data_IF_716133239329
#
_entry.id   IF_716133239329
#
_cell.length_a   1.000
_cell.length_b   1.000
_cell.length_c   1.000
_cell.angle_alpha   90.00
_cell.angle_beta   90.00
_cell.angle_gamma   90.00
#
_symmetry.space_group_name_H-M   'P 1'
#
loop_
_entity.id
_entity.type
_entity.pdbx_description
1 polymer ?
#
# COMPACT_ATOMS: atom_id res chain seq x y z
N UNK A 1 33.99 35.46 -40.81
CA UNK A 1 33.01 36.03 -39.39
C UNK A 1 32.92 35.33 -38.47
N UNK A 2 33.58 35.89 -37.14
CA UNK A 2 33.24 36.29 -36.30
C UNK A 2 33.31 35.35 -34.94
N UNK A 3 33.49 35.43 -33.96
CA UNK A 3 33.83 34.61 -32.54
C UNK A 3 32.46 35.74 -31.39
N UNK A 4 32.98 35.01 -30.26
CA UNK A 4 33.90 33.93 -29.59
C UNK A 4 32.95 33.13 -28.80
N UNK A 5 33.81 32.36 -28.00
CA UNK A 5 33.98 31.89 -26.73
C UNK A 5 34.42 32.76 -25.73
N UNK A 6 34.47 32.57 -24.16
CA UNK A 6 35.01 33.60 -23.67
C UNK A 6 34.59 32.85 -22.13
N UNK A 7 35.13 32.43 -21.22
CA UNK A 7 36.18 31.28 -19.89
C UNK A 7 36.44 33.19 -19.46
N UNK A 8 36.25 33.09 -18.08
CA UNK A 8 36.70 33.94 -17.57
C UNK A 8 36.16 33.97 -15.83
N UNK A 9 37.08 33.48 -15.05
CA UNK A 9 36.91 33.67 -13.87
C UNK A 9 37.40 34.46 -12.76
N UNK A 10 36.98 35.42 -11.76
CA UNK A 10 37.84 36.08 -10.86
C UNK A 10 38.33 35.38 -9.60
N UNK A 11 39.37 35.16 -9.40
CA UNK A 11 40.65 35.94 -8.59
C UNK A 11 40.36 36.68 -7.60
N UNK A 12 40.94 35.86 -6.34
CA UNK A 12 41.35 36.75 -5.11
C UNK A 12 42.13 37.79 -5.02
N UNK A 13 41.90 38.64 -4.29
CA UNK A 13 42.91 39.29 -4.05
C UNK A 13 43.05 39.75 -2.17
N UNK A 14 44.70 40.10 -1.85
CA UNK A 14 44.74 39.91 -0.48
C UNK A 14 45.01 41.15 -0.18
N UNK A 15 44.83 41.37 0.89
CA UNK A 15 45.06 42.56 2.17
C UNK A 15 44.80 42.14 3.36
N UNK A 16 45.52 42.43 4.67
CA UNK A 16 47.22 42.91 4.54
C UNK A 16 47.21 42.77 6.45
N UNK A 17 48.41 41.96 6.80
CA UNK A 17 48.44 42.22 9.03
C UNK A 17 49.16 43.57 9.24
N UNK A 18 48.63 43.99 10.00
CA UNK A 18 48.91 44.71 11.21
C UNK A 18 49.58 44.22 12.53
N UNK A 19 50.74 44.23 12.72
CA UNK A 19 51.07 43.71 14.56
C UNK A 19 50.99 44.42 15.55
N UNK A 20 50.01 44.28 16.66
CA UNK A 20 50.50 45.11 17.63
C UNK A 20 49.36 44.93 18.80
N UNK A 21 49.50 44.39 19.66
CA UNK A 21 48.40 44.22 20.84
C UNK A 21 48.55 43.21 22.01
N UNK A 22 49.41 42.35 22.60
CA UNK A 22 49.61 41.35 23.21
C UNK A 22 49.15 41.63 24.70
N UNK A 23 48.35 40.99 25.73
CA UNK A 23 47.85 40.94 27.11
C UNK A 23 46.76 41.90 27.63
N UNK A 24 46.25 40.87 28.44
CA UNK A 24 45.55 41.12 29.69
C UNK A 24 44.50 42.01 29.47
N UNK A 25 43.29 42.14 30.18
CA UNK A 25 42.76 41.59 31.30
C UNK A 25 41.54 40.93 31.63
N UNK A 26 40.98 40.36 32.47
CA UNK A 26 39.54 39.84 32.84
C UNK A 26 39.16 40.85 33.04
N UNK A 27 37.64 40.75 32.88
CA UNK A 27 35.95 40.80 33.23
C UNK A 27 35.20 39.58 32.52
N UNK A 28 34.59 38.47 32.95
CA UNK A 28 33.33 38.48 32.99
C UNK A 28 32.13 39.10 32.60
N UNK A 29 31.13 39.01 31.93
CA UNK A 29 29.82 39.88 32.05
C UNK A 29 29.25 38.94 33.01
N UNK A 30 28.52 39.49 33.57
CA UNK A 30 28.02 39.07 34.83
C UNK A 30 26.71 37.82 34.40
N UNK A 31 26.40 36.79 35.41
CA UNK A 31 25.56 35.59 35.62
C UNK A 31 23.70 36.14 35.19
N UNK A 32 23.59 35.90 33.77
CA UNK A 32 21.80 35.72 34.20
C UNK A 32 21.64 34.47 34.13
N UNK A 33 20.59 33.88 34.84
CA UNK A 33 19.95 32.71 35.08
C UNK A 33 19.16 32.85 34.46
N UNK A 34 19.33 32.50 33.04
CA UNK A 34 17.77 31.73 32.19
C UNK A 34 18.19 30.26 31.87
N UNK A 35 17.29 29.91 32.23
CA UNK A 35 17.18 28.15 32.09
C UNK A 35 17.70 27.79 30.66
N UNK A 36 18.97 27.73 30.22
CA UNK A 36 19.80 27.09 29.15
C UNK A 36 18.49 25.50 29.02
N UNK A 37 17.88 25.65 27.85
CA UNK A 37 17.36 24.24 27.21
C UNK A 37 18.70 23.41 27.07
N UNK A 38 19.03 22.30 27.81
CA UNK A 38 19.80 21.34 27.26
C UNK A 38 19.08 20.95 26.19
N UNK A 39 19.55 21.04 24.90
CA UNK A 39 19.42 20.73 23.95
C UNK A 39 19.70 19.05 23.53
N UNK A 40 19.35 18.28 24.60
CA UNK A 40 19.11 16.67 24.36
C UNK A 40 18.26 16.65 23.37
N UNK A 41 19.08 16.54 22.22
CA UNK A 41 19.30 15.86 20.80
C UNK A 41 18.63 14.18 21.19
N UNK A 42 17.30 13.68 21.38
CA UNK A 42 16.24 12.85 21.45
C UNK A 42 14.77 13.33 20.99
N UNK A 43 14.46 13.81 20.00
CA UNK A 43 13.39 13.56 19.13
C UNK A 43 13.67 12.37 18.38
N UNK A 44 13.11 11.47 19.02
CA UNK A 44 12.81 10.66 18.59
C UNK A 44 11.26 11.02 17.65
N UNK A 45 11.43 11.48 16.37
CA UNK A 45 10.38 12.09 15.06
C UNK A 45 9.25 11.16 15.40
N UNK A 46 8.24 10.88 16.20
CA UNK A 46 7.25 9.88 16.31
C UNK A 46 6.60 10.65 14.65
N UNK A 47 6.60 10.22 13.75
CA UNK A 47 6.51 10.25 12.50
C UNK A 47 4.85 10.14 12.78
N UNK A 48 3.70 10.82 12.58
CA UNK A 48 2.49 10.97 13.15
C UNK A 48 2.48 10.29 11.94
N UNK A 49 2.00 9.01 11.92
CA UNK A 49 1.12 8.01 10.80
C UNK A 49 -0.20 8.72 10.37
N UNK A 50 -0.29 9.56 9.03
CA UNK A 50 -1.61 9.75 8.85
C UNK A 50 -2.18 8.50 8.36
N UNK A 51 -3.64 8.65 8.86
CA UNK A 51 -4.22 7.60 8.78
C UNK A 51 -4.67 7.05 7.03
N UNK A 52 -3.81 5.59 6.97
CA UNK A 52 -4.07 5.43 5.66
C UNK A 52 -5.41 5.26 4.64
N UNK A 53 -5.98 6.58 3.96
CA UNK A 53 -7.28 6.53 3.67
C UNK A 53 -7.64 5.97 2.20
N UNK A 54 -7.74 4.74 2.17
CA UNK A 54 -8.53 4.25 0.88
C UNK A 54 -8.85 5.33 -0.17
N UNK A 55 -8.77 5.48 -1.20
CA UNK A 55 -9.35 6.43 -2.06
C UNK A 55 -10.82 6.24 -1.93
N UNK A 56 -11.40 7.02 -1.94
CA UNK A 56 -12.56 7.58 -1.89
C UNK A 56 -13.66 6.47 -3.14
N UNK A 57 -14.80 6.07 -2.58
CA UNK A 57 -15.74 5.30 -3.18
C UNK A 57 -16.48 5.71 -4.79
N UNK A 58 -15.90 5.68 -5.86
CA UNK A 58 -16.64 6.50 -7.31
C UNK A 58 -18.42 6.55 -7.21
N UNK A 59 -19.04 7.23 -7.50
CA UNK A 59 -20.43 7.65 -7.28
C UNK A 59 -20.83 5.95 -7.90
N UNK A 60 -21.65 5.21 -7.89
CA UNK A 60 -22.64 3.91 -8.04
C UNK A 60 -21.31 3.33 -8.50
N UNK A 61 -20.31 2.81 -7.86
CA UNK A 61 -19.23 1.87 -7.71
C UNK A 61 -19.95 0.67 -7.47
N UNK A 62 -19.28 -0.51 -7.86
CA UNK A 62 -19.11 -1.55 -7.41
C UNK A 62 -17.83 -2.35 -7.23
N UNK A 63 -17.62 -3.19 -6.37
CA UNK A 63 -16.13 -3.84 -6.16
C UNK A 63 -16.32 -5.39 -6.34
N UNK A 64 -15.14 -5.91 -7.12
CA UNK A 64 -15.24 -7.72 -6.66
C UNK A 64 -14.88 -8.19 -5.76
N UNK A 65 -15.10 -9.40 -5.66
CA UNK A 65 -14.76 -9.74 -4.25
C UNK A 65 -13.20 -9.89 -3.69
N UNK A 66 -12.44 -9.66 -4.03
CA UNK A 66 -11.10 -9.54 -3.94
C UNK A 66 -10.75 -8.30 -3.20
N UNK A 67 -11.46 -6.96 -3.76
CA UNK A 67 -11.64 -5.60 -3.53
C UNK A 67 -10.63 -4.83 -3.99
N UNK A 68 -10.17 -5.62 -4.44
CA UNK A 68 -8.83 -5.23 -5.84
C UNK A 68 -8.91 -4.22 -7.24
N UNK A 69 -10.45 -4.44 -7.56
CA UNK A 69 -11.22 -3.89 -8.94
C UNK A 69 -12.67 -3.29 -8.53
N UNK A 70 -12.55 -1.83 -8.58
CA UNK A 70 -13.24 -1.11 -8.62
C UNK A 70 -14.56 -0.59 -9.44
N UNK A 71 -15.78 -0.82 -9.63
CA UNK A 71 -16.56 -0.55 -11.49
C UNK A 71 -17.23 0.48 -11.16
N UNK A 72 -16.94 1.41 -11.64
CA UNK A 72 -18.38 2.83 -12.02
C UNK A 72 -19.02 2.66 -13.33
N UNK A 73 -20.33 2.82 -12.85
CA UNK A 73 -21.26 2.97 -14.15
C UNK A 73 -22.02 4.42 -14.22
N UNK A 74 -21.47 5.59 -13.32
CA UNK A 74 -22.42 6.78 -13.48
C UNK A 74 -21.99 7.54 -14.71
N UNK A 75 -23.01 7.66 -15.19
CA UNK A 75 -23.08 8.22 -16.54
C UNK A 75 -22.53 9.56 -17.06
N UNK A 76 -22.60 10.63 -15.81
CA UNK A 76 -21.37 11.48 -15.87
C UNK A 76 -19.99 11.16 -16.77
N UNK A 77 -19.38 9.94 -15.90
CA UNK A 77 -18.22 9.85 -16.52
C UNK A 77 -17.87 9.05 -17.82
N UNK A 78 -18.67 9.04 -18.31
CA UNK A 78 -18.66 8.38 -19.77
C UNK A 78 -19.25 9.72 -20.85
N UNK A 79 -20.25 10.85 -20.60
CA UNK A 79 -20.68 11.73 -20.99
C UNK A 79 -19.93 12.92 -20.95
N UNK A 80 -19.05 13.38 -20.05
CA UNK A 80 -17.75 14.92 -19.62
C UNK A 80 -16.72 14.37 -19.44
N UNK A 81 -15.59 14.65 -20.37
CA UNK A 81 -14.26 14.38 -20.09
C UNK A 81 -13.62 15.20 -18.89
N UNK A 82 -14.14 16.41 -18.78
CA UNK A 82 -13.76 17.05 -17.37
C UNK A 82 -13.75 16.29 -16.08
N UNK A 83 -15.09 15.45 -16.06
CA UNK A 83 -15.92 14.88 -14.63
C UNK A 83 -14.83 13.37 -14.72
N UNK A 84 -14.57 12.77 -15.74
CA UNK A 84 -14.11 11.73 -15.57
C UNK A 84 -12.47 12.03 -15.08
N UNK A 85 -11.43 13.43 -16.15
CA UNK A 85 -10.68 14.03 -15.58
C UNK A 85 -10.41 14.02 -14.16
N UNK A 86 -10.89 14.24 -13.50
CA UNK A 86 -11.02 15.15 -12.51
C UNK A 86 -11.36 13.93 -11.42
N UNK A 87 -12.27 12.96 -11.98
CA UNK A 87 -11.97 11.53 -11.01
C UNK A 87 -11.04 10.56 -10.89
N UNK A 88 -9.93 10.73 -12.06
CA UNK A 88 -8.94 9.77 -12.16
C UNK A 88 -7.96 10.96 -11.39
N UNK A 89 -7.69 12.11 -11.52
CA UNK A 89 -6.48 12.60 -10.75
C UNK A 89 -7.10 12.93 -9.36
N UNK A 90 -8.09 12.54 -8.67
CA UNK A 90 -8.39 12.36 -7.20
C UNK A 90 -8.14 11.45 -7.24
N UNK A 91 -8.69 10.07 -7.71
CA UNK A 91 -8.21 8.92 -7.68
C UNK A 91 -6.58 8.57 -7.38
N UNK A 92 -5.76 9.31 -8.47
CA UNK A 92 -4.61 9.48 -8.69
C UNK A 92 -4.05 9.56 -7.36
N UNK A 93 -4.14 10.69 -6.53
CA UNK A 93 -4.13 11.49 -5.49
C UNK A 93 -3.73 9.68 -4.08
N UNK A 94 -4.30 8.38 -4.31
CA UNK A 94 -4.49 8.11 -3.04
C UNK A 94 -3.39 5.97 -3.65
N UNK A 95 -2.64 5.42 -3.10
CA UNK A 95 -1.96 4.93 -3.47
C UNK A 95 -3.29 3.37 -3.59
N UNK A 96 -2.59 2.66 -4.14
CA UNK A 96 -3.05 1.06 -3.65
C UNK A 96 -3.52 0.48 -2.22
N UNK A 97 -4.48 -0.11 -1.44
CA UNK A 97 -4.11 -0.27 -0.41
C UNK A 97 -3.43 -1.92 -0.37
N UNK A 98 -2.25 -1.92 0.01
CA UNK A 98 -1.25 -3.04 0.18
C UNK A 98 -1.01 -3.21 1.35
N UNK A 99 -0.85 -4.95 1.72
CA UNK A 99 -0.66 -6.03 3.09
C UNK A 99 0.24 -6.63 2.90
N UNK A 100 0.75 -7.19 3.71
CA UNK A 100 1.29 -7.88 3.94
C UNK A 100 0.38 -9.32 4.73
N UNK A 101 0.35 -10.44 3.84
CA UNK A 101 -0.87 -12.09 4.79
C UNK A 101 -0.15 -12.72 4.64
N UNK A 102 -0.01 -13.22 5.90
CA UNK A 102 0.45 -14.69 6.80
C UNK A 102 -0.40 -15.26 6.75
N UNK A 103 -0.44 -16.28 6.65
CA UNK A 103 -1.23 -17.67 6.62
C UNK A 103 -0.42 -18.73 7.36
N UNK A 104 -0.79 -19.41 8.32
CA UNK A 104 -0.24 -20.58 8.70
C UNK A 104 -1.13 -21.96 8.71
N UNK A 105 -0.96 -23.05 7.89
CA UNK A 105 -2.02 -23.86 7.54
C UNK A 105 -0.78 -25.49 8.41
N UNK A 106 -1.76 -26.58 9.03
CA UNK A 106 -1.27 -27.52 8.77
C UNK A 106 -2.17 -28.88 8.75
N UNK A 107 -1.63 -30.04 8.12
CA UNK A 107 -2.37 -31.20 7.99
C UNK A 107 -2.82 -31.82 8.79
N UNK A 108 -4.08 -32.24 9.68
CA UNK A 108 -4.23 -33.07 10.48
C UNK A 108 -5.21 -34.36 10.05
N UNK A 109 -5.20 -35.76 10.16
CA UNK A 109 -5.56 -37.04 9.99
C UNK A 109 -6.82 -37.09 10.86
N UNK A 110 -7.86 -37.27 10.35
CA UNK A 110 -9.16 -37.54 11.36
C UNK A 110 -9.49 -39.10 10.47
N UNK A 111 -9.46 -39.95 11.77
CA UNK A 111 -10.26 -40.92 11.90
C UNK A 111 -11.48 -40.96 11.87
N UNK A 112 -12.40 -41.14 10.74
CA UNK A 112 -13.87 -41.16 10.75
C UNK A 112 -14.31 -42.68 10.86
N UNK A 113 -15.50 -42.33 11.37
CA UNK A 113 -16.22 -44.18 12.15
C UNK A 113 -16.19 -45.20 11.40
N UNK A 114 -15.90 -44.85 9.88
CA UNK A 114 -16.25 -45.99 8.91
C UNK A 114 -14.82 -45.92 8.31
N UNK A 115 -13.80 -46.55 9.26
CA UNK A 115 -12.43 -47.15 7.97
C UNK A 115 -11.74 -46.03 7.47
N UNK A 116 -12.07 -45.05 6.95
CA UNK A 116 -11.79 -43.64 6.37
C UNK A 116 -11.06 -42.80 6.99
N UNK A 117 -9.79 -42.91 6.42
CA UNK A 117 -8.37 -41.55 7.17
C UNK A 117 -9.26 -40.50 5.85
N UNK A 118 -9.20 -39.02 6.42
CA UNK A 118 -9.93 -38.16 5.82
C UNK A 118 -8.40 -37.19 6.78
N UNK A 119 -7.82 -36.30 5.06
CA UNK A 119 -6.65 -35.26 5.72
C UNK A 119 -7.87 -34.01 5.58
N UNK A 120 -7.87 -32.97 6.82
CA UNK A 120 -8.25 -32.02 7.37
C UNK A 120 -7.30 -30.88 7.48
N UNK A 121 -7.50 -29.83 6.17
CA UNK A 121 -6.75 -28.99 6.48
C UNK A 121 -7.23 -27.64 7.78
N UNK A 122 -6.09 -27.62 8.59
CA UNK A 122 -6.76 -26.42 9.61
C UNK A 122 -5.86 -25.18 10.07
N UNK A 123 -6.07 -24.16 9.54
CA UNK A 123 -5.81 -23.02 10.10
C UNK A 123 -5.39 -22.18 11.15
N UNK A 124 -4.08 -22.41 11.45
CA UNK A 124 -3.66 -22.50 13.10
C UNK A 124 -3.12 -20.75 13.11
N UNK A 125 -2.77 -19.88 12.27
CA UNK A 125 -3.05 -18.33 12.61
C UNK A 125 -3.07 -17.89 11.09
N UNK A 126 -4.15 -16.66 10.94
CA UNK A 126 -4.19 -16.07 9.60
C UNK A 126 -4.05 -14.39 10.09
N UNK A 127 -3.46 -13.83 9.58
CA UNK A 127 -3.58 -12.50 9.64
C UNK A 127 -2.82 -11.49 8.62
N UNK A 128 -2.77 -10.03 8.73
CA UNK A 128 -2.54 -8.91 7.82
C UNK A 128 -2.36 -7.88 8.35
N UNK A 129 -1.06 -7.74 7.87
CA UNK A 129 -0.25 -6.09 7.92
C UNK A 129 -0.16 -5.09 6.61
N UNK A 130 -1.01 -3.83 7.00
CA UNK A 130 -0.76 -2.55 5.96
C UNK A 130 0.22 -2.23 6.20
N UNK A 131 0.83 -2.42 5.00
CA UNK A 131 1.81 -1.60 3.97
C UNK A 131 1.71 -0.58 3.13
N UNK A 132 0.52 0.10 3.23
CA UNK A 132 0.02 1.20 2.23
C UNK A 132 1.35 2.23 2.44
N UNK A 133 1.53 2.62 3.82
CA UNK A 133 2.04 3.89 4.42
C UNK A 133 3.50 3.91 3.49
N UNK A 134 4.08 3.11 3.26
CA UNK A 134 5.42 2.62 3.13
C UNK A 134 5.47 3.17 1.25
N UNK A 135 4.64 3.57 0.52
CA UNK A 135 4.13 3.75 -0.59
C UNK A 135 4.22 5.53 -0.40
N UNK A 136 4.49 6.31 0.29
CA UNK A 136 3.87 7.53 0.43
C UNK A 136 2.85 8.53 0.60
N UNK A 137 3.02 9.76 1.33
CA UNK A 137 1.58 10.26 1.22
C UNK A 137 0.88 10.37 0.01
N UNK A 138 -0.65 11.15 0.43
CA UNK A 138 -1.47 11.69 -0.60
C UNK A 138 -0.69 12.21 -2.08
N UNK A 139 -0.91 11.70 -2.91
CA UNK A 139 -0.26 12.32 -4.46
C UNK A 139 1.13 11.79 -4.99
N UNK A 140 1.65 11.22 -3.76
CA UNK A 140 2.97 10.59 -3.81
C UNK A 140 3.21 9.59 -5.30
N UNK A 141 2.66 9.13 -6.29
CA UNK A 141 2.32 8.33 -6.97
C UNK A 141 2.62 9.20 -8.16
N UNK A 142 3.07 8.73 -9.71
CA UNK A 142 3.26 9.55 -10.66
C UNK A 142 2.42 8.37 -11.72
N UNK A 143 1.39 9.59 -12.65
CA UNK A 143 1.05 9.22 -13.76
C UNK A 143 2.01 8.58 -14.68
N UNK A 144 1.78 7.71 -15.22
CA UNK A 144 2.27 7.21 -16.56
C UNK A 144 1.54 6.69 -17.19
N UNK A 145 1.55 7.49 -18.55
CA UNK A 145 0.66 6.75 -19.96
C UNK A 145 1.24 5.98 -20.60
N UNK A 146 0.45 5.16 -21.26
CA UNK A 146 0.68 3.89 -22.11
C UNK A 146 1.60 4.41 -23.24
N UNK A 147 2.63 4.11 -23.61
CA UNK A 147 4.17 4.49 -24.35
C UNK A 147 3.86 4.41 -25.73
N UNK A 148 3.96 5.04 -26.89
CA UNK A 148 3.44 5.09 -27.86
C UNK A 148 3.93 3.59 -28.72
N UNK A 149 5.18 3.21 -28.58
CA UNK A 149 5.98 1.74 -28.88
C UNK A 149 5.32 0.47 -28.23
N UNK A 150 4.43 0.60 -27.39
CA UNK A 150 3.95 -0.69 -26.58
C UNK A 150 2.64 -1.02 -26.80
N UNK A 151 2.00 -1.62 -27.58
CA UNK A 151 0.54 -2.30 -27.81
C UNK A 151 -0.04 -2.10 -26.94
N UNK A 152 -1.32 -1.76 -26.84
CA UNK A 152 -2.35 -1.88 -25.84
C UNK A 152 -3.36 -1.37 -26.19
N UNK A 153 -4.57 -1.36 -25.40
CA UNK A 153 -5.80 -1.08 -25.23
C UNK A 153 -6.22 0.35 -25.08
N UNK A 154 -6.37 0.97 -26.75
CA UNK A 154 -5.92 2.91 -26.58
C UNK A 154 -7.53 2.67 -27.31
N UNK A 155 -8.99 2.10 -26.74
CA UNK A 155 -9.88 2.32 -27.59
C UNK A 155 -10.46 1.76 -28.89
N UNK A 156 -9.67 0.43 -28.54
CA UNK A 156 -9.36 -0.90 -29.76
C UNK A 156 -10.20 -2.63 -28.76
N UNK A 157 -10.92 -2.87 -29.29
CA UNK A 157 -11.04 -4.32 -28.54
C UNK A 157 -10.18 -5.10 -28.56
N UNK A 158 -9.13 -4.94 -29.46
CA UNK A 158 -7.76 -5.26 -29.52
C UNK A 158 -6.46 -4.73 -29.39
N UNK A 159 -5.61 -5.47 -28.53
CA UNK A 159 -4.02 -4.20 -28.23
C UNK A 159 -3.24 -3.88 -29.44
N UNK A 160 -3.16 -2.66 -29.65
CA UNK A 160 -3.15 -1.82 -30.91
C UNK A 160 -1.79 -0.30 -30.87
N UNK A 161 -1.33 0.53 -31.41
CA UNK A 161 -0.43 1.26 -31.07
C UNK A 161 -1.20 2.43 -31.54
N UNK A 162 -2.30 2.39 -32.48
CA UNK A 162 -3.50 2.91 -32.66
C UNK A 162 -4.27 3.76 -31.56
N UNK A 163 -4.74 4.65 -31.37
CA UNK A 163 -4.71 5.96 -31.86
C UNK A 163 -3.40 6.08 -30.77
N UNK A 164 -2.60 7.08 -31.43
CA UNK A 164 -1.08 8.05 -30.79
C UNK A 164 -1.91 9.34 -30.16
N UNK A 165 -1.22 9.65 -29.18
CA UNK A 165 -2.02 11.06 -28.80
C UNK A 165 -0.90 11.67 -29.51
N UNK A 166 -2.20 13.15 -30.24
CA UNK A 166 -1.10 14.10 -30.82
C UNK A 166 -0.51 14.95 -29.76
N UNK A 167 0.89 14.94 -29.69
CA UNK A 167 2.11 15.82 -28.98
C UNK A 167 1.57 17.59 -28.96
N UNK A 168 0.44 17.72 -30.11
CA UNK A 168 0.61 19.29 -30.18
C UNK A 168 -0.18 20.39 -29.58
N UNK A 169 -1.29 19.80 -29.12
CA UNK A 169 -2.85 20.77 -28.82
C UNK A 169 -3.36 20.42 -27.93
N UNK A 170 -2.72 19.74 -26.70
CA UNK A 170 -3.57 19.77 -25.28
C UNK A 170 -2.93 20.18 -23.78
N UNK A 171 -3.89 20.53 -23.19
CA UNK A 171 -3.76 20.77 -21.87
C UNK A 171 -2.89 19.70 -20.95
N UNK A 172 -3.47 19.09 -21.06
CA UNK A 172 -3.00 17.61 -20.37
C UNK A 172 -3.34 16.04 -21.38
N UNK A 173 -2.20 15.16 -21.02
CA UNK A 173 -1.93 14.01 -22.04
C UNK A 173 -3.74 13.36 -21.17
N UNK A 174 -3.65 13.41 -19.94
CA UNK A 174 -4.87 12.64 -19.36
C UNK A 174 -6.46 13.11 -19.79
N UNK A 175 -6.17 14.49 -19.82
CA UNK A 175 -7.59 14.77 -21.00
C UNK A 175 -7.80 14.75 -21.96
N UNK A 176 -6.63 14.20 -22.53
CA UNK A 176 -6.77 13.61 -23.89
C UNK A 176 -7.53 11.82 -24.25
N UNK A 177 -7.13 11.16 -23.33
CA UNK A 177 -7.24 9.96 -23.29
C UNK A 177 -9.16 10.21 -22.66
N UNK A 178 -9.42 11.03 -21.64
CA UNK A 178 -10.77 11.09 -21.39
C UNK A 178 -11.91 11.51 -22.60
N UNK A 179 -11.46 12.63 -23.26
CA UNK A 179 -12.16 12.92 -24.91
C UNK A 179 -12.36 11.87 -25.52
N UNK A 180 -10.85 11.07 -25.82
CA UNK A 180 -11.24 9.69 -26.59
C UNK A 180 -12.11 9.07 -26.34
N UNK A 181 -12.27 8.63 -25.08
CA UNK A 181 -13.03 8.11 -24.17
C UNK A 181 -14.30 8.24 -24.82
N UNK A 182 -14.88 9.41 -24.05
CA UNK A 182 -15.70 10.43 -23.99
C UNK A 182 -16.59 9.91 -25.64
N UNK A 183 -15.51 10.89 -26.95
CA UNK A 183 -16.05 10.74 -28.37
C UNK A 183 -16.17 9.42 -28.77
N UNK A 184 -16.05 7.94 -28.08
CA UNK A 184 -16.09 6.85 -28.63
C UNK A 184 -17.58 6.49 -28.80
N UNK A 185 -17.86 5.98 -30.37
CA UNK A 185 -19.09 6.10 -30.62
C UNK A 185 -19.77 4.41 -30.04
N UNK A 186 -18.77 3.91 -29.95
CA UNK A 186 -19.17 2.45 -29.33
C UNK A 186 -20.28 2.29 -27.92
N UNK A 187 -21.35 1.64 -28.01
CA UNK A 187 -22.14 1.09 -27.36
C UNK A 187 -21.31 0.54 -25.27
N UNK A 188 -20.43 -0.43 -26.05
CA UNK A 188 -20.00 -0.85 -24.80
C UNK A 188 -18.22 -0.74 -24.80
N UNK A 189 -18.24 0.23 -23.86
CA UNK A 189 -16.82 0.73 -23.79
C UNK A 189 -16.39 0.98 -22.34
N UNK A 190 -14.77 0.88 -22.00
CA UNK A 190 -14.52 0.73 -20.09
C UNK A 190 -13.27 1.21 -20.22
N UNK A 191 -13.01 2.87 -19.32
CA UNK A 191 -11.69 3.44 -18.97
C UNK A 191 -11.17 2.76 -18.11
N UNK A 192 -10.36 2.34 -17.87
CA UNK A 192 -9.53 1.52 -16.70
C UNK A 192 -7.96 2.41 -16.47
N UNK A 193 -8.20 2.95 -15.38
CA UNK A 193 -7.30 3.56 -14.63
C UNK A 193 -6.85 2.12 -13.37
N UNK A 194 -5.42 2.18 -13.43
CA UNK A 194 -4.69 1.05 -12.45
C UNK A 194 -3.14 1.56 -11.60
N UNK A 195 -3.38 1.34 -10.52
CA UNK A 195 -2.25 1.67 -9.89
C UNK A 195 -1.33 0.69 -9.48
N UNK A 196 -0.20 0.59 -9.51
CA UNK A 196 0.72 -0.22 -9.59
C UNK A 196 2.01 -0.28 -8.63
N UNK A 197 2.20 -0.81 -7.79
CA UNK A 197 3.59 -0.62 -7.11
C UNK A 197 4.90 -0.95 -7.91
N UNK A 198 5.60 -0.11 -7.83
CA UNK A 198 7.55 -0.67 -8.38
C UNK A 198 8.06 -0.19 -7.23
N UNK A 199 9.01 -1.32 -7.57
CA UNK A 199 10.60 -1.17 -7.28
C UNK A 199 10.56 -1.70 -5.73
N UNK A 200 9.41 -2.71 -5.16
CA UNK A 200 9.33 -3.36 -3.99
C UNK A 200 9.91 -4.68 -3.72
N UNK A 201 11.05 -5.30 -2.91
CA UNK A 201 11.51 -6.40 -3.30
C UNK A 201 10.22 -7.41 -2.10
N UNK A 202 9.72 -7.88 -2.83
CA UNK A 202 8.47 -9.16 -2.07
C UNK A 202 9.35 -10.20 -2.18
N UNK A 203 10.05 -10.84 -2.68
CA UNK A 203 11.04 -11.70 -2.45
C UNK A 203 12.07 -11.79 -1.27
N UNK A 204 12.69 -10.54 -1.11
CA UNK A 204 13.49 -10.63 0.15
C UNK A 204 12.66 -10.40 1.35
N UNK A 205 11.38 -9.70 1.12
CA UNK A 205 10.74 -9.55 2.62
C UNK A 205 10.17 -11.00 2.90
N UNK A 206 9.66 -11.81 1.99
CA UNK A 206 9.45 -12.68 1.92
C UNK A 206 9.97 -13.92 2.81
N UNK A 207 11.70 -13.81 2.36
CA UNK A 207 12.52 -14.95 2.84
C UNK A 207 12.82 -13.99 4.36
N UNK A 208 12.95 -12.97 4.72
CA UNK A 208 12.98 -12.38 6.44
C UNK A 208 11.83 -13.04 6.90
N UNK A 209 10.84 -12.36 6.64
CA UNK A 209 9.42 -13.13 7.18
C UNK A 209 9.47 -14.87 7.57
N UNK A 210 9.88 -15.44 6.57
CA UNK A 210 9.79 -16.77 6.81
C UNK A 210 10.52 -17.23 7.54
N UNK A 211 11.75 -16.83 7.72
CA UNK A 211 12.53 -17.56 8.60
C UNK A 211 12.29 -17.09 10.13
N UNK A 212 11.97 -15.48 10.36
CA UNK A 212 11.49 -15.50 11.36
C UNK A 212 10.18 -16.37 11.94
N UNK A 213 9.32 -16.77 11.19
CA UNK A 213 8.10 -17.71 11.72
C UNK A 213 8.98 -19.15 11.73
N UNK A 214 10.00 -19.52 11.05
CA UNK A 214 10.64 -20.60 11.62
C UNK A 214 11.24 -20.69 12.65
N UNK A 215 12.20 -19.67 13.15
CA UNK A 215 12.40 -19.81 14.50
C UNK A 215 11.58 -19.78 15.68
N UNK A 216 10.36 -19.86 15.09
CA UNK A 216 9.04 -19.78 16.27
C UNK A 216 8.78 -21.43 16.61
N UNK A 217 9.31 -22.08 15.61
CA UNK A 217 9.52 -24.03 15.59
C UNK A 217 8.06 -24.29 14.96
N UNK A 218 7.55 -23.34 14.52
CA UNK A 218 6.49 -23.88 14.17
C UNK A 218 6.54 -24.65 12.70
N UNK A 219 5.97 -26.08 12.41
CA UNK A 219 6.34 -26.99 11.58
C UNK A 219 5.15 -27.03 10.47
N UNK A 220 4.17 -26.37 10.45
CA UNK A 220 2.95 -26.09 9.50
C UNK A 220 3.93 -25.83 7.94
N UNK A 221 2.49 -25.73 7.31
CA UNK A 221 3.26 -24.79 6.62
C UNK A 221 2.71 -23.35 6.29
N UNK A 222 3.58 -22.40 5.87
CA UNK A 222 3.17 -21.24 5.74
C UNK A 222 3.37 -20.30 4.20
N UNK A 223 2.23 -19.63 4.29
CA UNK A 223 2.00 -19.14 2.99
C UNK A 223 2.15 -17.86 3.49
N UNK A 224 3.08 -16.55 2.26
CA UNK A 224 2.81 -15.24 2.91
C UNK A 224 2.69 -14.69 1.26
N UNK A 225 2.07 -13.78 1.50
CA UNK A 225 1.16 -13.17 0.42
C UNK A 225 1.06 -11.76 0.38
N UNK A 226 1.47 -11.36 -0.84
CA UNK A 226 1.09 -9.47 -0.69
C UNK A 226 0.23 -9.13 -1.63
N UNK A 227 -1.21 -9.30 -0.73
CA UNK A 227 -2.46 -8.48 -1.64
C UNK A 227 -2.67 -7.12 -1.90
N UNK A 228 -3.17 -6.75 -3.03
CA UNK A 228 -3.59 -5.45 -2.96
C UNK A 228 -4.60 -5.03 -3.66
N UNK A 229 -5.48 -4.85 -2.75
CA UNK A 229 -6.98 -3.62 -3.06
C UNK A 229 -6.90 -2.42 -3.28
N UNK A 230 -8.03 -2.29 -3.99
CA UNK A 230 -8.55 -0.71 -4.72
C UNK A 230 -7.24 -0.90 -6.11
N UNK A 231 -6.49 -1.69 -6.76
CA UNK A 231 -5.66 -1.52 -7.76
C UNK A 231 -5.90 -1.21 -8.84
N UNK A 232 -7.43 -1.81 -9.76
CA UNK A 232 -8.13 -0.79 -10.84
C UNK A 232 -9.25 -0.45 -10.43
N UNK A 233 -9.32 0.73 -11.31
CA UNK A 233 -10.60 1.32 -11.05
C UNK A 233 -11.38 1.25 -12.48
N UNK A 234 -12.25 0.59 -12.97
CA UNK A 234 -13.03 0.65 -14.10
C UNK A 234 -14.08 1.40 -14.43
N UNK A 235 -13.98 2.17 -15.60
CA UNK A 235 -15.63 3.51 -15.42
C UNK A 235 -15.82 2.41 -16.80
N UNK A 236 -17.27 2.28 -16.34
CA UNK A 236 -17.95 1.64 -17.86
C UNK A 236 -18.94 2.48 -18.07
N UNK A 237 -18.84 2.37 -19.60
CA UNK A 237 -20.71 3.44 -20.38
C UNK A 237 -21.30 2.74 -19.96
N UNK A 238 -23.05 3.75 -19.65
CA UNK A 238 -24.15 3.42 -19.56
C UNK A 238 -24.89 2.65 -20.21
N UNK A 239 -24.90 1.12 -20.25
CA UNK A 239 -25.29 -0.03 -21.03
C UNK A 239 -26.39 -1.08 -20.52
N UNK A 240 -27.36 -1.97 -20.94
CA UNK A 240 -27.95 -2.87 -20.38
C UNK A 240 -26.71 -4.17 -20.19
N UNK A 241 -25.99 -4.42 -21.33
CA UNK A 241 -24.88 -5.31 -21.67
C UNK A 241 -23.69 -4.79 -20.29
N UNK A 242 -23.26 -3.39 -20.02
CA UNK A 242 -22.34 -3.10 -19.04
C UNK A 242 -22.78 -3.48 -17.26
N UNK A 243 -24.43 -3.27 -17.39
CA UNK A 243 -25.26 -3.54 -15.81
C UNK A 243 -25.52 -5.14 -15.89
N UNK A 244 -25.55 -6.15 -17.01
CA UNK A 244 -25.52 -7.17 -17.16
C UNK A 244 -24.48 -7.53 -16.19
N UNK A 245 -23.51 -7.80 -17.06
CA UNK A 245 -22.05 -8.13 -16.74
C UNK A 245 -21.34 -8.12 -14.96
N UNK A 246 -22.22 -7.38 -14.11
CA UNK A 246 -21.52 -6.35 -13.07
C UNK A 246 -22.48 -7.09 -11.76
N UNK A 247 -23.82 -7.99 -12.64
CA UNK A 247 -25.26 -8.42 -11.84
C UNK A 247 -24.37 -9.92 -11.68
N UNK A 248 -24.13 -10.01 -10.02
CA UNK A 248 -23.69 -11.49 -9.77
C UNK A 248 -24.43 -12.41 -9.90
N UNK A 249 -25.75 -12.26 -9.58
CA UNK A 249 -27.15 -13.61 -9.95
C UNK A 249 -27.07 -13.91 -11.45
N UNK A 250 -26.29 -13.01 -12.05
CA UNK A 250 -27.24 -13.27 -13.59
C UNK A 250 -25.23 -13.99 -14.39
N UNK A 251 -24.16 -13.65 -13.84
CA UNK A 251 -23.26 -14.31 -14.05
C UNK A 251 -23.36 -15.89 -13.84
N UNK A 252 -24.17 -16.18 -12.20
CA UNK A 252 -24.37 -17.53 -11.68
C UNK A 252 -25.24 -18.30 -12.40
N UNK A 253 -26.15 -17.44 -13.75
CA UNK A 253 -27.34 -18.57 -14.81
C UNK A 253 -26.23 -18.55 -15.85
N UNK A 254 -25.56 -17.80 -16.40
CA UNK A 254 -24.38 -18.02 -17.55
C UNK A 254 -23.55 -19.03 -17.03
N UNK A 255 -23.35 -19.18 -15.62
CA UNK A 255 -22.18 -20.48 -15.50
C UNK A 255 -22.81 -21.88 -15.25
N UNK A 256 -24.61 -21.93 -15.31
CA UNK A 256 -25.22 -23.15 -14.53
C UNK A 256 -25.59 -23.35 -16.15
N UNK A 257 -25.74 -22.14 -17.30
CA UNK A 257 -26.18 -22.50 -18.43
C UNK A 257 -25.26 -22.67 -19.32
N UNK A 258 -24.20 -22.81 -19.42
CA UNK A 258 -22.95 -22.94 -20.24
C UNK A 258 -22.60 -22.12 -21.25
N UNK A 259 -23.84 -21.14 -20.91
CA UNK A 259 -23.42 -19.75 -21.97
C UNK A 259 -22.17 -18.92 -21.97
N UNK A 260 -21.65 -18.81 -20.80
CA UNK A 260 -20.45 -18.29 -21.01
C UNK A 260 -19.25 -18.60 -22.01
N UNK A 261 -19.62 -19.50 -22.19
CA UNK A 261 -18.32 -19.91 -23.54
C UNK A 261 -18.67 -19.08 -24.44
N UNK A 262 -19.85 -18.69 -25.03
CA UNK A 262 -19.81 -17.61 -25.97
C UNK A 262 -20.03 -16.15 -25.85
N UNK A 263 -20.64 -16.05 -24.41
CA UNK A 263 -20.79 -14.62 -24.09
C UNK A 263 -19.30 -13.61 -23.75
N UNK A 264 -18.44 -14.28 -23.34
CA UNK A 264 -17.49 -14.07 -22.78
C UNK A 264 -16.76 -14.02 -24.06
N UNK A 265 -16.28 -14.40 -25.17
CA UNK A 265 -15.63 -13.97 -26.11
C UNK A 265 -16.57 -12.73 -26.83
N UNK A 266 -17.92 -13.14 -27.05
CA UNK A 266 -19.04 -11.96 -27.52
C UNK A 266 -18.30 -10.55 -27.17
N UNK A 267 -18.16 -10.68 -25.13
CA UNK A 267 -18.01 -9.40 -24.36
C UNK A 267 -16.29 -8.88 -24.54
N UNK A 268 -15.70 -9.60 -25.35
CA UNK A 268 -13.88 -9.27 -25.20
C UNK A 268 -14.44 -8.57 -26.82
N UNK A 269 -14.76 -9.43 -27.78
CA UNK A 269 -15.31 -8.72 -29.12
C UNK A 269 -15.58 -7.57 -29.51
N UNK A 270 -16.69 -7.10 -28.55
CA UNK A 270 -17.63 -5.95 -28.55
C UNK A 270 -17.36 -5.09 -27.56
N UNK A 271 -16.26 -5.26 -26.71
CA UNK A 271 -16.04 -4.27 -25.79
C UNK A 271 -14.64 -3.22 -26.46
N UNK A 272 -15.25 -1.91 -26.43
CA UNK A 272 -13.52 -1.05 -26.88
C UNK A 272 -12.71 -0.85 -25.19
N UNK A 273 -11.39 -1.29 -25.27
CA UNK A 273 -11.23 -1.01 -23.65
C UNK A 273 -10.30 0.28 -24.21
N UNK A 274 -9.87 0.81 -23.17
CA UNK A 274 -8.89 2.19 -22.71
C UNK A 274 -8.27 1.71 -21.63
N UNK A 275 -6.81 1.03 -21.56
CA UNK A 275 -6.11 0.82 -20.15
C UNK A 275 -5.15 1.39 -20.48
N UNK A 276 -4.93 2.84 -20.69
CA UNK A 276 -3.59 3.82 -21.22
C UNK A 276 -3.24 4.44 -20.01
N UNK A 277 -3.89 4.85 -19.01
CA UNK A 277 -3.21 5.58 -17.50
C UNK A 277 -3.42 4.10 -16.42
N UNK A 278 -1.79 4.80 -15.51
CA UNK A 278 -1.31 4.21 -14.95
C UNK A 278 -0.41 5.13 -13.41
N UNK A 279 -1.46 5.15 -12.55
CA UNK A 279 -0.55 5.82 -11.47
C UNK A 279 0.77 4.85 -10.77
N UNK A 280 1.81 5.01 -10.85
CA UNK A 280 3.31 4.16 -10.16
C UNK A 280 2.99 4.87 -8.68
N UNK A 281 3.15 3.83 -8.11
CA UNK A 281 3.84 4.43 -6.34
C UNK A 281 5.23 3.61 -6.29
N UNK A 282 6.11 4.49 -6.19
CA UNK A 282 7.42 3.86 -6.03
C UNK A 282 8.10 3.75 -4.37
N UNK A 283 8.11 2.51 -4.65
CA UNK A 283 8.84 1.67 -3.29
C UNK A 283 10.12 2.53 -2.89
N UNK A 284 11.09 2.15 -4.22
CA UNK A 284 12.12 2.24 -3.77
C UNK A 284 12.36 2.77 -4.96
N UNK A 285 13.74 3.83 -5.81
CA UNK A 285 14.33 4.22 -6.91
C UNK A 285 14.59 3.04 -7.84
N UNK A 286 15.36 2.05 -7.42
CA UNK A 286 15.56 0.99 -7.96
C UNK A 286 14.89 -0.19 -7.38
N UNK A 287 14.47 -1.10 -8.48
CA UNK A 287 14.19 -2.86 -8.04
C UNK A 287 15.39 -3.42 -7.38
N UNK A 288 16.52 -3.57 -7.55
CA UNK A 288 17.61 -4.61 -7.21
C UNK A 288 17.60 -3.94 -5.73
N UNK A 289 17.72 -5.12 -4.77
CA UNK A 289 17.73 -4.68 -3.59
C UNK A 289 19.60 -4.97 -3.10
N UNK A 290 20.04 -5.05 -4.15
CA UNK A 290 21.83 -5.59 -3.95
C UNK A 290 22.49 -4.15 -3.95
N UNK A 291 21.62 -3.55 -4.94
CA UNK A 291 21.98 -1.53 -5.79
C UNK A 291 22.43 -0.70 -3.88
N UNK A 292 23.85 -0.68 -4.08
CA UNK A 292 24.61 0.46 -2.58
C UNK A 292 23.80 1.47 -2.83
N UNK A 293 23.16 1.85 -4.15
CA UNK A 293 22.34 3.29 -4.23
C UNK A 293 21.19 3.45 -4.06
N UNK A 294 20.71 2.28 -3.73
CA UNK A 294 19.21 1.84 -3.12
C UNK A 294 18.41 2.93 -2.12
N UNK A 295 17.75 3.79 -3.27
CA UNK A 295 16.88 4.51 -1.41
C UNK A 295 15.50 4.35 -1.40
N UNK A 296 15.07 3.61 -0.94
CA UNK A 296 13.46 3.21 -0.08
C UNK A 296 12.67 4.97 0.22
N UNK A 297 11.49 5.47 0.13
CA UNK A 297 10.74 6.34 0.74
C UNK A 297 10.35 6.42 1.66
N UNK A 298 10.48 5.59 2.55
CA UNK A 298 9.46 5.67 3.81
C UNK A 298 10.44 5.01 4.84
N UNK A 299 10.82 3.13 4.56
CA UNK A 299 12.02 2.58 5.23
C UNK A 299 12.01 1.39 4.76
N UNK A 300 13.79 0.90 4.23
CA UNK A 300 13.63 -0.27 4.45
C UNK A 300 12.26 -1.72 4.48
N UNK A 301 12.69 -2.80 3.48
CA UNK A 301 12.32 -3.98 3.77
C UNK A 301 12.87 -4.76 5.09
N UNK A 302 13.99 -4.41 5.57
CA UNK A 302 14.37 -5.10 6.78
C UNK A 302 13.96 -4.14 7.64
N UNK A 303 14.11 -2.87 7.46
CA UNK A 303 13.86 -2.12 8.93
C UNK A 303 12.34 -2.41 9.49
N UNK A 304 11.46 -2.09 8.35
CA UNK A 304 9.96 -2.47 8.60
C UNK A 304 10.04 -3.78 9.29
N UNK A 305 10.59 -5.00 8.60
CA UNK A 305 10.66 -6.19 9.44
C UNK A 305 11.36 -6.26 10.98
N UNK A 306 12.44 -5.51 10.83
CA UNK A 306 12.94 -5.78 12.32
C UNK A 306 11.61 -4.73 13.10
N UNK A 307 11.05 -3.73 12.57
CA UNK A 307 9.75 -3.22 13.69
C UNK A 307 8.67 -4.12 14.23
N UNK A 308 8.26 -5.30 12.34
CA UNK A 308 7.22 -6.17 13.31
C UNK A 308 7.41 -7.79 13.43
N UNK A 309 8.74 -7.83 13.63
CA UNK A 309 10.03 -9.32 13.60
C UNK A 309 9.21 -9.93 15.14
N UNK A 310 8.92 -8.72 16.17
CA UNK A 310 8.72 -9.48 17.64
C UNK A 310 6.86 -9.79 17.23
N UNK A 311 6.38 -9.12 16.89
CA UNK A 311 5.05 -8.99 16.35
C UNK A 311 4.27 -10.17 15.52
N UNK A 312 5.10 -10.38 14.82
CA UNK A 312 4.77 -11.66 13.60
C UNK A 312 5.23 -13.05 14.57
N UNK A 313 6.10 -13.33 15.48
CA UNK A 313 6.47 -14.15 15.78
C UNK A 313 5.39 -14.31 16.53
N UNK A 314 4.93 -13.84 18.08
CA UNK A 314 3.90 -13.43 19.05
C UNK A 314 2.45 -14.08 18.30
N UNK A 315 2.12 -12.93 17.10
CA UNK A 315 0.74 -13.34 16.09
C UNK A 315 0.81 -14.90 16.03
N UNK A 316 2.25 -15.46 15.39
CA UNK A 316 2.10 -16.89 14.86
C UNK A 316 1.74 -17.38 16.28
N UNK A 317 2.66 -17.64 17.64
CA UNK A 317 2.47 -17.98 18.45
C UNK A 317 1.36 -18.43 18.92
N UNK A 318 0.52 -17.23 19.16
CA UNK A 318 -1.07 -17.13 19.57
C UNK A 318 -1.95 -17.72 19.27
N UNK A 319 -1.77 -18.21 17.58
CA UNK A 319 -2.35 -18.80 16.77
C UNK A 319 -3.72 -17.45 15.95
N UNK A 320 -3.14 -16.12 16.22
CA UNK A 320 -3.53 -15.12 15.85
C UNK A 320 -4.28 -15.25 14.38
N UNK A 321 -5.99 -15.29 14.48
CA UNK A 321 -6.63 -15.50 13.26
C UNK A 321 -7.84 -14.43 13.32
N UNK A 322 -7.51 -13.22 12.22
CA UNK A 322 -8.22 -11.84 12.35
C UNK A 322 -9.42 -12.14 11.04
N UNK A 323 -9.70 -13.18 10.43
CA UNK A 323 -10.49 -13.17 9.35
C UNK A 323 -10.10 -12.15 8.12
N UNK A 324 -10.74 -12.30 7.22
CA UNK A 324 -10.49 -11.94 5.91
C UNK A 324 -10.47 -10.58 5.68
N UNK A 325 -11.31 -9.61 6.52
CA UNK A 325 -11.08 -8.02 6.26
C UNK A 325 -10.78 -7.23 7.29
N UNK A 326 -9.83 -8.35 8.62
CA UNK A 326 -8.98 -7.43 9.70
C UNK A 326 -7.69 -7.54 9.11
N UNK A 327 -6.98 -6.38 9.99
CA UNK A 327 -5.29 -6.52 10.06
C UNK A 327 -5.04 -6.41 11.63
N UNK A 328 -3.92 -6.60 11.53
CA UNK A 328 -2.75 -6.41 12.72
C UNK A 328 -2.53 -4.59 12.90
N UNK A 329 -3.36 -4.16 13.69
CA UNK A 329 -3.45 -2.08 14.33
C UNK A 329 -2.07 -2.53 14.57
N UNK A 330 -1.08 -0.77 14.79
CA UNK A 330 -0.23 -0.47 15.43
C UNK A 330 0.09 -0.61 17.21
N UNK A 331 -1.10 -0.41 17.45
CA UNK A 331 -1.55 -0.98 18.89
C UNK A 331 -0.98 -2.23 19.06
N UNK A 332 -1.20 -3.62 18.20
CA UNK A 332 -1.03 -4.83 18.80
C UNK A 332 0.75 -5.11 18.81
N UNK A 333 1.57 -3.92 17.99
CA UNK A 333 2.65 -4.28 17.69
C UNK A 333 3.37 -3.25 19.04
N UNK A 334 3.21 -2.17 19.47
CA UNK A 334 3.59 -1.25 20.36
C UNK A 334 3.28 -2.09 21.74
N UNK A 335 1.83 -2.77 21.98
CA UNK A 335 2.07 -3.68 22.73
C UNK A 335 2.47 -4.61 23.30
N UNK A 336 3.01 -5.34 21.98
CA UNK A 336 3.91 -6.60 21.74
C UNK A 336 5.23 -5.82 22.26
N UNK A 337 5.85 -4.79 21.49
CA UNK A 337 7.09 -4.57 22.05
C UNK A 337 7.54 -4.17 23.44
N UNK A 338 6.44 -3.68 23.88
CA UNK A 338 6.40 -3.25 25.42
C UNK A 338 6.39 -4.48 26.38
N UNK A 339 5.40 -5.41 25.93
CA UNK A 339 5.72 -6.99 26.86
C UNK A 339 7.20 -7.75 26.51
N UNK A 340 7.68 -7.47 25.02
CA UNK A 340 8.86 -8.18 24.98
C UNK A 340 10.41 -7.25 25.63
N UNK A 341 9.84 -5.57 25.46
CA UNK A 341 11.56 -4.85 26.79
C UNK A 341 10.67 -5.45 28.16
N UNK A 342 9.66 -5.44 28.68
CA UNK A 342 9.24 -5.46 30.45
C UNK A 342 9.32 -6.78 30.44
N UNK A 343 9.63 -7.92 29.80
CA UNK A 343 10.32 -9.30 30.01
C UNK A 343 12.02 -9.49 29.89
N UNK A 344 12.44 -8.45 29.16
CA UNK A 344 13.88 -8.32 28.77
C UNK A 344 14.21 -7.82 30.50
N UNK A 345 13.53 -6.80 30.42
CA UNK A 345 13.85 -5.73 31.85
C UNK A 345 14.15 -6.65 33.38
N UNK A 346 13.08 -7.23 33.24
CA UNK A 346 12.68 -8.79 34.31
C UNK A 346 13.77 -9.69 34.33
N UNK A 347 14.60 -9.38 33.18
CA UNK A 347 15.22 -11.00 33.27
C UNK A 347 17.05 -10.39 32.98
N UNK A 348 17.14 -9.02 33.39
CA UNK A 348 18.63 -8.66 33.04
C UNK A 348 18.57 -7.99 34.85
N UNK A 349 17.30 -7.99 35.59
CA UNK A 349 17.92 -7.71 37.26
C UNK A 349 17.91 -6.25 37.01
N UNK A 350 18.12 -5.43 36.54
CA UNK A 350 17.62 -3.98 36.34
C UNK A 350 16.41 -3.41 36.59
N UNK A 351 16.06 -3.47 38.13
CA UNK A 351 14.70 -2.36 38.78
C UNK A 351 15.39 -1.21 38.71
N UNK A 352 15.06 0.14 37.44
CA UNK A 352 14.88 1.46 38.71
C UNK A 352 14.01 1.47 39.62
N UNK A 353 14.52 1.18 41.05
CA UNK A 353 13.48 1.65 42.26
C UNK A 353 12.99 2.90 41.85
N UNK A 354 11.85 3.01 41.44
CA UNK A 354 10.99 4.17 41.79
C UNK A 354 9.76 4.42 40.47
N UNK A 355 8.46 3.73 40.70
CA UNK A 355 7.44 4.07 39.85
C UNK A 355 6.20 2.88 41.09
N UNK A 356 6.18 2.86 42.14
CA UNK A 356 5.28 2.60 42.79
C UNK A 356 3.89 3.60 43.07
N UNK A 357 3.58 4.39 42.00
CA UNK A 357 2.40 5.60 42.26
C UNK A 357 2.04 6.46 40.91
N UNK A 358 1.16 5.40 40.08
CA UNK A 358 0.62 6.02 39.28
C UNK A 358 -0.22 4.77 38.67
N UNK A 359 -0.91 3.86 39.52
CA UNK A 359 -2.37 3.22 39.15
C UNK A 359 -3.24 3.35 40.36
N UNK A 360 -3.87 4.86 40.00
CA UNK A 360 -5.08 4.99 40.32
C UNK A 360 -6.14 5.57 39.52
N UNK A 361 -7.37 5.18 38.62
CA UNK A 361 -8.03 6.05 38.29
C UNK A 361 -7.47 5.50 36.41
N UNK A 362 -8.09 4.73 36.08
CA UNK A 362 -9.49 4.49 35.17
C UNK A 362 -9.82 3.14 34.96
N UNK A 363 -11.24 3.52 34.74
CA UNK A 363 -12.18 2.46 35.08
C UNK A 363 -12.78 1.58 33.99
N UNK A 364 -13.61 0.36 34.40
CA UNK A 364 -13.68 -0.85 33.69
C UNK A 364 -14.87 -0.08 32.62
N UNK A 365 -14.44 -0.29 31.40
CA UNK A 365 -15.28 -0.13 30.05
C UNK A 365 -15.19 -0.74 28.87
N UNK A 366 -13.80 -1.30 28.47
CA UNK A 366 -13.56 -1.97 27.57
C UNK A 366 -13.59 -3.10 27.40
N UNK A 367 -14.58 -3.82 28.17
CA UNK A 367 -14.50 -5.24 28.56
C UNK A 367 -15.82 -5.84 27.61
N UNK A 368 -16.33 -5.40 27.12
CA UNK A 368 -17.59 -5.12 26.41
C UNK A 368 -17.75 -5.51 24.95
N UNK A 369 -16.72 -5.14 24.24
CA UNK A 369 -16.56 -5.21 22.95
C UNK A 369 -16.19 -6.31 22.17
N UNK A 370 -15.58 -7.65 22.87
CA UNK A 370 -14.94 -8.77 22.88
C UNK A 370 -16.25 -10.05 22.99
N UNK A 371 -17.50 -9.63 22.15
CA UNK A 371 -18.28 -10.47 22.59
C UNK A 371 -18.61 -11.58 21.09
N UNK A 372 -17.49 -12.88 21.58
CA UNK A 372 -17.15 -14.05 21.17
C UNK A 372 -19.13 -14.17 20.37
N UNK A 373 -19.02 -14.44 19.41
CA UNK A 373 -20.00 -15.54 18.80
C UNK A 373 -19.87 -16.66 18.54
N UNK A 374 -20.68 -17.75 20.01
CA UNK A 374 -20.70 -18.66 19.86
C UNK A 374 -21.66 -19.67 19.04
N UNK A 375 -21.08 -20.23 18.06
CA UNK A 375 -22.05 -20.66 17.08
C UNK A 375 -21.96 -22.43 17.81
N UNK A 376 -22.85 -23.07 18.52
CA UNK A 376 -23.03 -24.18 19.02
C UNK A 376 -24.47 -24.40 18.56
N UNK A 377 -24.24 -25.87 17.37
CA UNK A 377 -25.54 -26.24 17.06
C UNK A 377 -25.83 -27.30 18.42
N UNK A 378 -26.92 -27.09 18.15
CA UNK A 378 -28.08 -28.77 18.12
C UNK A 378 -29.54 -28.62 18.51
N UNK A 379 -30.19 -28.75 17.52
CA UNK A 379 -31.60 -29.25 17.62
C UNK A 379 -32.25 -29.14 16.22
#
# INVERSE_FOLDING_TARGET
>A
MKFPIIVQQPRYQDESYNPNGLLEDNQLPPYQDVPGNSSDCNQSEHIEREPYLSPPDPAFSTRNFAASEVYTRFAKYSNNADALHSLINEQALYPPTYYVQIHGKHNETQQESDSKESQKEVTDFYFRINMTYLLGPRGSGEIQFLPDHKRGYRGTRFPSLKPKLSEWESRDALFEWCQKYVSDPAKIKSFTFTRKIQNHDTQKLYRIIRSAIEETRYRGQVFITFPVTNSKLIVYSPGKINEWRTKTWLRWIFYITFLWVLAWPTLIFLTSRYETVKCVFFYANTSDSSDPNRICKFQSEDDWFQSWKQTIKRAALTGVNIGEEGFLSDNYRTTTENMFRNTQELRSGDRPINEAHCFHGYDANVARFLGVYDWGGDN
#
